data_IF_294461013449
#
_entry.id   IF_294461013449
#
_cell.length_a   1.000
_cell.length_b   1.000
_cell.length_c   1.000
_cell.angle_alpha   90.00
_cell.angle_beta   90.00
_cell.angle_gamma   90.00
#
_symmetry.space_group_name_H-M   'P 1'
#
loop_
_entity.id
_entity.type
_entity.pdbx_description
1 polymer ?
#
# COMPACT_ATOMS: atom_id res chain seq x y z
N UNK A 1 -14.91 -8.02 18.07
CA UNK A 1 -13.29 -8.62 19.29
C UNK A 1 -12.20 -7.36 18.68
N UNK A 2 -11.59 -7.30 19.48
CA UNK A 2 -10.24 -6.49 19.03
C UNK A 2 -9.64 -7.68 18.06
N UNK A 3 -9.05 -6.51 16.75
CA UNK A 3 -8.15 -6.90 15.87
C UNK A 3 -6.62 -6.69 16.31
N UNK A 4 -5.90 -7.86 16.20
CA UNK A 4 -4.66 -7.94 16.53
C UNK A 4 -3.73 -7.09 16.01
N UNK A 5 -2.81 -6.14 16.54
CA UNK A 5 -1.96 -5.30 15.89
C UNK A 5 -0.76 -6.20 15.18
N UNK A 6 -0.78 -6.28 13.88
CA UNK A 6 -0.54 -6.84 13.17
C UNK A 6 -0.20 -6.56 11.52
N UNK A 7 0.76 -4.95 11.45
CA UNK A 7 1.17 -4.60 10.02
C UNK A 7 1.53 -5.66 9.40
N UNK A 8 1.07 -5.52 7.85
CA UNK A 8 1.70 -6.20 7.28
C UNK A 8 1.54 -5.60 5.51
N UNK A 9 1.27 -4.20 5.65
CA UNK A 9 1.61 -3.72 4.27
C UNK A 9 0.85 -3.87 3.39
N UNK A 10 1.08 -3.91 2.21
CA UNK A 10 -0.42 -4.38 1.55
C UNK A 10 -0.58 -5.28 0.92
N UNK A 11 -1.23 -6.12 0.87
CA UNK A 11 -1.56 -7.33 0.20
C UNK A 11 -2.86 -7.30 -1.13
N UNK A 12 -2.18 -7.01 -2.37
CA UNK A 12 -3.04 -7.57 -3.44
C UNK A 12 -4.25 -8.78 -3.48
N UNK A 13 -5.36 -8.36 -3.94
CA UNK A 13 -6.61 -8.84 -3.92
C UNK A 13 -7.10 -9.20 -5.32
N UNK A 14 -7.67 -8.48 -6.25
CA UNK A 14 -7.59 -8.39 -7.43
C UNK A 14 -8.70 -7.36 -8.03
N UNK A 15 -8.64 -6.88 -9.49
CA UNK A 15 -9.80 -5.94 -9.48
C UNK A 15 -10.80 -5.70 -9.11
N UNK A 16 -11.16 -4.71 -9.47
CA UNK A 16 -12.74 -4.37 -9.59
C UNK A 16 -13.81 -4.85 -10.44
N UNK A 17 -12.94 -5.14 -11.36
CA UNK A 17 -13.45 -5.79 -12.82
C UNK A 17 -13.38 -7.50 -12.80
N UNK A 18 -12.71 -7.92 -12.09
CA UNK A 18 -12.05 -9.81 -11.83
C UNK A 18 -11.10 -9.97 -12.48
N UNK A 19 -10.48 -9.36 -13.07
CA UNK A 19 -8.96 -9.27 -13.50
C UNK A 19 -7.79 -9.73 -11.91
N UNK A 20 -6.81 -10.48 -12.78
CA UNK A 20 -5.74 -10.59 -12.39
C UNK A 20 -4.72 -9.60 -12.11
N UNK A 21 -4.28 -9.66 -11.13
CA UNK A 21 -3.04 -8.33 -10.74
C UNK A 21 -1.82 -8.68 -12.12
N UNK A 22 -1.37 -7.47 -12.68
CA UNK A 22 -0.13 -7.44 -13.27
C UNK A 22 1.31 -7.75 -12.45
N UNK A 23 2.04 -8.40 -12.46
CA UNK A 23 3.34 -8.33 -11.97
C UNK A 23 4.64 -7.92 -13.01
N UNK A 24 5.34 -6.92 -12.36
CA UNK A 24 6.58 -6.57 -13.43
C UNK A 24 8.06 -6.39 -12.39
N UNK A 25 8.52 -7.13 -13.33
CA UNK A 25 10.22 -7.00 -12.21
C UNK A 25 10.78 -5.63 -12.22
N UNK A 26 11.42 -5.21 -11.27
CA UNK A 26 11.98 -3.90 -11.30
C UNK A 26 13.38 -4.14 -10.43
N UNK A 27 14.25 -3.07 -10.13
CA UNK A 27 15.19 -2.88 -9.45
C UNK A 27 15.39 -2.25 -8.48
N UNK A 28 15.77 -2.58 -6.92
CA UNK A 28 15.82 -1.81 -5.97
C UNK A 28 17.63 -1.36 -6.37
N UNK A 29 18.22 -0.45 -6.13
CA UNK A 29 19.58 0.15 -6.74
C UNK A 29 20.31 -0.26 -4.98
N UNK A 30 21.71 -0.54 -5.19
CA UNK A 30 22.85 -1.03 -4.21
C UNK A 30 22.90 0.32 -2.95
N UNK A 31 22.67 1.29 -3.94
CA UNK A 31 23.08 2.78 -2.94
C UNK A 31 21.49 3.00 -1.65
N UNK A 32 20.54 2.41 -1.95
CA UNK A 32 19.39 2.73 -1.67
C UNK A 32 19.60 1.84 -0.17
N UNK A 33 19.79 2.61 1.12
CA UNK A 33 19.92 2.13 2.41
C UNK A 33 18.37 1.31 2.79
N UNK A 34 16.88 2.15 2.53
CA UNK A 34 15.89 1.31 3.32
C UNK A 34 15.60 0.16 2.76
N UNK A 35 15.13 -0.68 2.87
CA UNK A 35 14.39 -2.24 3.32
C UNK A 35 12.93 -2.26 2.35
N UNK A 36 13.12 -2.82 1.57
CA UNK A 36 11.61 -2.99 0.77
C UNK A 36 10.88 -4.34 1.53
N UNK A 37 10.12 -4.23 2.21
CA UNK A 37 9.25 -5.32 3.01
C UNK A 37 8.20 -5.88 1.64
N UNK A 38 7.76 -7.05 1.87
CA UNK A 38 6.90 -8.04 1.43
C UNK A 38 5.19 -6.90 1.81
N UNK A 39 4.58 -6.69 0.92
CA UNK A 39 3.79 -5.21 0.93
C UNK A 39 3.96 -3.96 1.22
N UNK A 40 5.32 -3.55 0.82
CA UNK A 40 5.85 -1.98 0.82
C UNK A 40 5.09 -1.78 -0.52
N UNK A 41 4.24 -0.34 -0.43
CA UNK A 41 4.16 0.52 -1.56
C UNK A 41 5.57 0.66 -2.34
N UNK A 42 5.86 1.23 -3.55
CA UNK A 42 6.97 1.68 -4.12
C UNK A 42 6.60 2.63 -5.51
N UNK A 43 7.42 3.59 -5.67
CA UNK A 43 7.69 4.56 -6.71
C UNK A 43 8.83 3.93 -7.04
N UNK A 44 8.73 4.92 -8.50
CA UNK A 44 10.12 5.53 -9.32
C UNK A 44 11.46 6.21 -8.96
N UNK A 45 12.51 5.45 -9.15
CA UNK A 45 13.49 6.76 -8.25
C UNK A 45 14.05 7.33 -9.53
N UNK A 46 13.26 7.50 -10.54
CA UNK A 46 13.80 8.36 -11.51
C UNK A 46 15.04 8.15 -12.53
N UNK A 47 15.25 7.18 -12.80
CA UNK A 47 15.65 5.68 -13.50
C UNK A 47 15.03 4.62 -13.92
N UNK A 48 14.61 4.18 -15.24
CA UNK A 48 14.07 3.61 -15.77
C UNK A 48 14.13 2.52 -15.23
N UNK A 49 13.15 1.93 -14.27
CA UNK A 49 13.32 -0.26 -13.86
C UNK A 49 13.86 0.32 -12.39
N UNK A 50 13.97 1.24 -11.60
CA UNK A 50 14.59 1.28 -10.60
C UNK A 50 13.03 1.93 -9.86
N UNK A 51 13.02 1.68 -8.59
CA UNK A 51 12.14 1.48 -7.35
C UNK A 51 12.68 1.43 -6.28
N UNK A 52 11.63 2.27 -5.40
CA UNK A 52 12.30 2.48 -3.61
C UNK A 52 10.73 2.50 -3.09
N UNK A 53 11.30 2.97 -1.66
CA UNK A 53 9.92 2.66 -1.14
C UNK A 53 9.08 4.05 -1.46
N UNK A 54 7.85 3.75 -1.01
CA UNK A 54 6.86 4.86 -1.39
C UNK A 54 7.34 5.55 -0.30
N UNK A 55 7.25 7.15 -0.57
CA UNK A 55 7.05 8.18 0.48
C UNK A 55 5.59 8.67 0.42
N UNK A 56 5.17 9.55 1.54
CA UNK A 56 3.44 10.07 1.30
C UNK A 56 3.97 11.27 -0.08
N UNK A 57 2.55 11.28 -0.61
CA UNK A 57 1.96 12.05 -1.77
C UNK A 57 2.69 11.77 -3.06
N UNK A 58 3.57 10.72 -3.10
CA UNK A 58 4.02 10.29 -4.13
C UNK A 58 3.47 9.75 -5.22
N UNK A 59 3.87 9.33 -6.35
CA UNK A 59 2.84 8.47 -7.13
C UNK A 59 2.95 6.83 -7.11
N UNK A 60 2.15 6.23 -6.84
CA UNK A 60 2.46 5.23 -6.13
C UNK A 60 2.73 3.99 -7.66
N UNK A 61 3.86 3.30 -7.98
CA UNK A 61 3.86 2.57 -8.90
C UNK A 61 2.42 1.13 -8.90
N UNK A 62 2.78 0.16 -7.60
CA UNK A 62 2.45 -0.69 -6.91
C UNK A 62 2.84 -1.52 -5.46
N UNK A 63 3.08 -2.43 -5.27
CA UNK A 63 3.49 -2.82 -3.99
C UNK A 63 4.10 -4.10 -4.49
N UNK A 64 5.36 -4.43 -3.77
CA UNK A 64 6.57 -5.23 -3.85
C UNK A 64 5.95 -7.00 -3.43
N UNK A 65 6.09 -7.97 -4.05
CA UNK A 65 5.67 -8.83 -3.82
C UNK A 65 7.07 -10.03 -2.59
N UNK A 66 8.33 -9.32 -2.73
CA UNK A 66 9.28 -10.23 -2.49
C UNK A 66 10.05 -8.87 -1.33
N UNK A 67 10.51 -9.48 -0.31
CA UNK A 67 12.23 -8.94 0.51
C UNK A 67 12.93 -8.42 -0.52
N UNK A 68 13.52 -6.79 -0.25
CA UNK A 68 14.64 -6.12 -0.93
C UNK A 68 15.10 -5.75 0.12
N UNK A 69 16.48 -6.11 0.47
CA UNK A 69 17.21 -6.42 1.49
C UNK A 69 18.15 -4.55 0.92
N UNK A 70 18.23 -3.92 2.74
CA UNK A 70 18.75 -2.41 2.05
C UNK A 70 20.36 -2.63 1.71
N UNK A 71 20.88 -1.58 0.97
CA UNK A 71 22.52 -1.54 0.50
C UNK A 71 23.11 -2.65 -0.36
N UNK A 72 21.58 -3.27 -0.88
CA UNK A 72 21.95 -4.47 -1.75
C UNK A 72 21.13 -4.27 -3.27
N UNK A 73 21.58 -4.73 -4.36
CA UNK A 73 20.91 -4.50 -5.81
C UNK A 73 19.89 -5.92 -5.49
N UNK A 74 18.66 -5.62 -5.76
CA UNK A 74 17.40 -6.44 -5.63
C UNK A 74 16.10 -6.71 -6.53
N UNK A 75 16.20 -7.45 -7.39
CA UNK A 75 14.95 -7.78 -8.02
C UNK A 75 14.20 -7.76 -7.24
N UNK A 76 13.35 -6.70 -7.44
CA UNK A 76 11.77 -6.56 -6.85
C UNK A 76 10.81 -6.95 -8.05
N UNK A 77 9.86 -7.95 -7.63
CA UNK A 77 8.40 -8.11 -8.33
C UNK A 77 7.32 -7.41 -7.35
N UNK A 78 6.92 -6.74 -8.73
CA UNK A 78 5.69 -5.21 -8.02
C UNK A 78 4.29 -5.81 -8.75
N UNK A 79 3.36 -5.86 -7.83
CA UNK A 79 1.83 -5.95 -8.34
C UNK A 79 1.89 -4.35 -8.75
N UNK A 80 1.46 -4.11 -10.39
CA UNK A 80 1.06 -2.98 -10.26
C UNK A 80 -0.29 -2.26 -10.13
N UNK A 81 0.03 -1.15 -9.30
CA UNK A 81 -1.46 -0.53 -9.19
C UNK A 81 -2.27 0.39 -10.27
N UNK A 82 -3.36 0.05 -10.45
CA UNK A 82 -4.40 0.40 -11.54
C UNK A 82 -5.45 1.18 -10.87
N UNK A 83 -6.51 1.83 -11.54
CA UNK A 83 -7.64 2.19 -11.05
C UNK A 83 -8.73 1.33 -10.04
N UNK A 84 -8.75 0.66 -10.43
CA UNK A 84 -9.86 -1.01 -10.05
C UNK A 84 -8.40 -1.65 -8.98
N UNK A 85 -7.18 -1.48 -9.27
CA UNK A 85 -6.50 -2.91 -8.05
C UNK A 85 -7.14 -2.58 -6.88
N UNK A 86 -7.69 -3.92 -6.45
CA UNK A 86 -7.62 -3.57 -4.63
C UNK A 86 -6.49 -4.11 -3.91
N UNK A 87 -6.29 -3.48 -2.80
CA UNK A 87 -5.33 -4.16 -1.81
C UNK A 87 -6.68 -4.19 -0.38
N UNK A 88 -5.66 -5.28 0.22
CA UNK A 88 -5.78 -4.97 1.73
C UNK A 88 -4.87 -4.73 2.50
N UNK A 89 -5.06 -3.77 3.37
CA UNK A 89 -4.18 -3.61 4.57
C UNK A 89 -4.94 -2.88 5.78
N UNK A 90 -3.72 -3.35 7.18
CA UNK A 90 -4.28 -2.52 8.23
C UNK A 90 -4.29 -1.02 8.69
N UNK A 91 -5.43 -0.40 9.47
CA UNK A 91 -5.46 0.38 9.92
C UNK A 91 -4.73 0.93 11.15
N UNK A 92 -3.44 1.43 11.40
CA UNK A 92 -2.84 1.91 12.86
C UNK A 92 -3.45 2.08 14.24
N UNK A 93 -4.99 2.37 13.89
CA UNK A 93 -5.66 2.56 15.16
C UNK A 93 -7.41 2.57 14.84
N UNK A 94 -8.06 3.18 14.91
CA UNK A 94 -9.68 3.19 14.62
C UNK A 94 -10.14 4.51 14.30
N UNK A 95 -10.37 4.20 12.91
CA UNK A 95 -11.22 5.04 11.63
C UNK A 95 -12.29 4.85 11.94
N UNK A 96 -13.08 3.90 12.37
CA UNK A 96 -14.68 3.34 12.44
C UNK A 96 -15.30 2.91 10.95
N UNK A 97 -16.37 2.85 10.68
CA UNK A 97 -16.73 2.70 9.65
C UNK A 97 -17.35 3.74 8.67
N UNK A 98 -17.29 4.58 9.53
CA UNK A 98 -17.71 5.83 8.72
C UNK A 98 -16.74 6.49 7.81
N UNK A 99 -15.64 5.77 8.45
CA UNK A 99 -14.37 6.03 6.71
C UNK A 99 -14.50 5.44 5.77
N UNK A 100 -15.43 4.65 5.35
CA UNK A 100 -15.94 4.54 4.13
C UNK A 100 -16.00 5.19 2.92
N UNK A 101 -15.44 5.16 1.89
CA UNK A 101 -15.85 6.04 1.34
C UNK A 101 -14.70 7.63 0.99
N UNK A 102 -13.95 7.74 1.96
CA UNK A 102 -13.19 9.22 2.60
C UNK A 102 -11.85 8.47 2.02
N UNK A 103 -10.57 9.58 2.15
CA UNK A 103 -9.26 9.40 1.67
C UNK A 103 -8.96 9.29 2.86
N UNK A 104 -7.60 8.35 2.98
CA UNK A 104 -6.56 8.48 4.43
C UNK A 104 -4.91 8.71 3.36
N UNK A 105 -3.80 8.94 4.00
CA UNK A 105 -2.37 8.88 4.12
C UNK A 105 -2.15 7.42 4.73
N UNK A 106 -1.09 6.74 4.41
CA UNK A 106 0.07 5.55 5.16
C UNK A 106 0.86 6.49 6.25
N UNK A 107 0.97 5.49 6.82
CA UNK A 107 2.28 5.37 7.72
C UNK A 107 3.22 5.30 7.09
N UNK A 108 4.06 6.66 6.72
CA UNK A 108 5.07 6.58 6.00
C UNK A 108 6.78 6.73 6.60
N UNK A 109 6.84 5.81 7.82
CA UNK A 109 8.24 6.01 8.25
C UNK A 109 8.77 3.96 8.83
N UNK A 110 8.00 3.21 8.21
CA UNK A 110 8.61 1.96 9.31
C UNK A 110 9.21 0.98 8.54
N UNK A 111 10.23 1.01 8.97
CA UNK A 111 11.11 0.01 7.99
C UNK A 111 10.82 -1.66 8.18
N UNK A 112 11.02 -2.11 7.50
CA UNK A 112 10.28 -3.78 7.13
C UNK A 112 11.02 -4.46 8.12
N UNK A 113 9.95 -5.47 8.39
CA UNK A 113 10.62 -6.37 9.71
C UNK A 113 11.63 -6.86 9.00
N UNK A 114 13.62 -6.83 9.90
CA UNK A 114 14.26 -7.42 9.29
C UNK A 114 14.10 -9.42 9.69
N UNK A 115 13.37 -10.08 10.34
CA UNK A 115 12.64 -11.11 10.93
C UNK A 115 11.91 -12.11 9.88
N UNK A 116 10.92 -11.76 9.57
CA UNK A 116 9.46 -11.77 8.67
C UNK A 116 10.00 -11.39 7.29
N UNK A 117 10.64 -9.88 6.93
CA UNK A 117 10.48 -9.61 5.26
C UNK A 117 9.21 -9.00 5.16
N UNK A 118 8.39 -8.84 6.25
CA UNK A 118 7.08 -8.16 6.03
C UNK A 118 7.19 -6.65 6.12
N UNK A 119 6.39 -5.97 5.19
CA UNK A 119 6.02 -4.72 5.25
C UNK A 119 5.54 -3.77 6.87
N UNK A 120 5.72 -2.74 7.03
CA UNK A 120 5.09 -2.48 8.30
C UNK A 120 4.08 -1.31 8.29
N UNK A 121 3.80 -1.11 6.56
CA UNK A 121 2.65 0.13 6.17
C UNK A 121 1.73 -0.34 6.36
N UNK A 122 0.95 0.84 7.38
CA UNK A 122 -0.65 0.97 7.54
C UNK A 122 -1.15 2.26 7.40
N UNK A 123 -2.87 2.26 7.33
CA UNK A 123 -3.64 3.75 7.22
C UNK A 123 -3.29 4.25 8.19
N UNK A 124 -3.27 6.07 7.86
CA UNK A 124 -3.16 7.07 9.09
C UNK A 124 -4.52 6.90 9.54
N UNK A 125 -4.69 6.49 10.70
CA UNK A 125 -6.51 6.80 11.38
C UNK A 125 -6.61 8.17 11.32
N UNK A 126 -5.39 8.56 11.65
CA UNK A 126 -5.60 10.26 12.19
C UNK A 126 -5.52 11.47 10.41
N UNK A 127 -5.40 11.09 9.43
CA UNK A 127 -5.81 11.57 8.50
C UNK A 127 -6.89 11.32 7.47
N UNK A 128 -7.81 11.03 8.40
CA UNK A 128 -8.84 10.29 7.25
C UNK A 128 -9.68 11.86 6.97
N UNK A 129 -10.12 11.74 5.95
CA UNK A 129 -10.89 12.84 4.97
C UNK A 129 -11.70 12.79 4.25
N UNK A 130 -12.67 13.73 3.73
CA UNK A 130 -13.66 13.82 3.16
C UNK A 130 -12.78 14.16 1.65
N UNK A 131 -11.35 14.72 1.38
CA UNK A 131 -11.03 14.87 0.28
C UNK A 131 -10.18 13.35 -0.41
N UNK A 132 -9.61 13.26 -1.68
CA UNK A 132 -8.59 12.60 -1.78
C UNK A 132 -7.67 13.17 -0.92
N UNK A 133 -6.91 11.80 -0.83
CA UNK A 133 -5.84 11.44 0.12
C UNK A 133 -4.87 10.34 -0.90
N UNK A 134 -3.67 9.73 -0.18
CA UNK A 134 -3.11 8.58 -0.87
C UNK A 134 -4.04 7.30 -1.16
N UNK A 135 -4.81 7.07 -0.76
CA UNK A 135 -5.89 5.85 -0.35
C UNK A 135 -6.64 6.37 -0.25
N UNK A 136 -7.58 5.51 -1.27
CA UNK A 136 -9.49 5.70 -1.13
C UNK A 136 -9.87 4.48 -0.05
N UNK A 137 -10.52 4.68 1.10
CA UNK A 137 -11.13 4.07 1.71
C UNK A 137 -12.04 2.72 1.01
N UNK A 138 -12.02 1.57 0.59
CA UNK A 138 -13.10 1.47 -0.83
C UNK A 138 -14.63 0.56 0.69
N UNK A 139 -13.86 -0.66 1.37
CA UNK A 139 -14.94 -0.55 2.72
C UNK A 139 -14.03 -1.64 4.06
N UNK A 140 -14.50 -1.69 4.65
CA UNK A 140 -14.38 -2.46 5.60
C UNK A 140 -13.77 -3.85 5.21
N UNK A 141 -12.61 -4.67 5.20
CA UNK A 141 -12.66 -5.91 5.23
C UNK A 141 -13.17 -6.94 5.61
N UNK A 142 -14.61 -7.44 4.74
CA UNK A 142 -16.00 -8.37 5.12
C UNK A 142 -15.42 -9.71 5.79
N UNK A 143 -14.22 -10.02 6.67
CA UNK A 143 -13.67 -11.27 7.51
C UNK A 143 -14.58 -11.28 8.62
N UNK A 144 -14.78 -12.80 9.00
CA UNK A 144 -15.55 -13.20 10.07
C UNK A 144 -14.73 -12.26 11.76
N UNK A 145 -13.82 -12.08 11.44
CA UNK A 145 -12.77 -12.34 12.96
C UNK A 145 -12.34 -10.86 12.23
N UNK A 146 -13.07 -9.76 11.89
CA UNK A 146 -12.38 -8.03 11.49
C UNK A 146 -13.85 -7.35 11.95
N UNK A 147 -13.41 -6.13 13.27
CA UNK A 147 -14.26 -5.87 13.58
C UNK A 147 -14.10 -4.14 13.09
N UNK A 148 -14.54 -3.94 12.36
CA UNK A 148 -14.72 -2.16 11.90
C UNK A 148 -14.94 -1.19 12.47
N UNK A 149 -15.42 -1.47 14.16
CA UNK A 149 -15.68 -0.43 14.87
C UNK A 149 -14.09 -0.64 15.96
N UNK A 150 -13.60 -1.58 15.98
CA UNK A 150 -12.41 -2.06 16.68
C UNK A 150 -10.86 -1.60 16.39
N UNK A 151 -9.88 -1.64 17.30
CA UNK A 151 -8.64 -0.73 16.34
C UNK A 151 -8.26 -1.82 15.26
N UNK A 152 -7.53 -1.65 14.57
CA UNK A 152 -6.70 -2.25 13.68
C UNK A 152 -6.92 -2.74 12.64
N UNK A 153 -8.35 -2.82 12.55
CA UNK A 153 -9.15 -3.32 11.36
C UNK A 153 -8.89 -3.14 10.06
N UNK A 154 -8.82 -4.30 9.33
CA UNK A 154 -8.28 -4.66 8.02
C UNK A 154 -9.17 -3.37 6.93
N UNK A 155 -8.82 -3.24 6.13
CA UNK A 155 -9.56 -2.92 5.14
C UNK A 155 -9.20 -2.90 3.31
N UNK A 156 -10.29 -2.82 2.78
CA UNK A 156 -10.08 -2.92 1.21
C UNK A 156 -9.89 -1.80 1.00
N UNK A 157 -8.63 -1.13 0.34
CA UNK A 157 -7.99 0.37 -0.30
C UNK A 157 -7.79 0.08 -1.55
N UNK A 158 -8.23 1.56 -2.25
CA UNK A 158 -7.03 1.59 -4.04
C UNK A 158 -6.44 2.61 -3.50
N UNK A 159 -5.40 3.08 -4.48
CA UNK A 159 -4.40 4.00 -4.27
C UNK A 159 -4.73 4.80 -5.48
N UNK A 160 -5.10 6.63 -5.04
CA UNK A 160 -5.80 7.58 -5.70
C UNK A 160 -4.13 8.33 -6.81
N UNK A 161 -3.39 8.16 -6.44
CA UNK A 161 -2.21 8.36 -7.28
C UNK A 161 -1.73 7.33 -7.46
N UNK A 162 -1.81 7.39 -9.08
CA UNK A 162 -0.95 5.79 -9.54
C UNK A 162 -0.15 6.59 -10.29
N UNK A 163 1.19 5.53 -10.38
CA UNK A 163 2.12 5.79 -11.54
C UNK A 163 1.78 5.88 -13.15
N UNK A 164 1.10 4.74 -13.25
CA UNK A 164 -0.26 4.31 -14.79
C UNK A 164 -1.03 5.32 -14.50
N UNK A 165 -1.77 6.31 -13.92
CA UNK A 165 -2.79 6.61 -14.15
C UNK A 165 -3.03 7.25 -15.27
N UNK A 166 -3.86 7.11 -16.15
CA UNK A 166 -4.40 8.30 -17.27
C UNK A 166 -4.45 9.59 -16.91
N UNK A 167 -3.90 10.08 -17.38
CA UNK A 167 -3.82 11.52 -17.33
C UNK A 167 -4.78 12.18 -17.93
N UNK A 168 -5.88 12.62 -17.04
CA UNK A 168 -6.99 13.19 -18.05
C UNK A 168 -6.92 14.99 -17.95
N UNK A 169 -6.25 15.12 -19.33
CA UNK A 169 -5.90 16.64 -19.12
C UNK A 169 -6.83 17.53 -19.41
N UNK A 170 -7.65 18.20 -18.01
CA UNK A 170 -8.23 19.22 -17.79
C UNK A 170 -10.25 18.59 -17.65
N UNK A 171 -10.24 18.72 -16.20
CA UNK A 171 -11.56 19.37 -15.79
C UNK A 171 -11.56 20.75 -15.64
#
# INVERSE_FOLDING_TARGET
MANVDNPHGFIHLKSLGGGDGVVREYIKAAGDGTRLGIGDPVTFTGAVDTVEQYDQDDAVLGVTLNFGAGTTLTNQSVVLAFEDTLFEVQEDVNMGTAAEGAGADTVTALAANTTTGQSKFEISSTTVAASALDLHLYQVAPYIDNDGTATNARWFVLFNDRQYANAIAGI
#
